data_IF_768348681588
#
_entry.id   IF_768348681588
#
_cell.length_a   1.000
_cell.length_b   1.000
_cell.length_c   1.000
_cell.angle_alpha   90.00
_cell.angle_beta   90.00
_cell.angle_gamma   90.00
#
_symmetry.space_group_name_H-M   'P 1'
#
loop_
_entity.id
_entity.type
_entity.pdbx_description
1 polymer ?
#
# COMPACT_ATOMS: atom_id res chain seq x y z
N UNK A 1 -8.11 20.52 31.71
CA UNK A 1 -7.05 19.56 31.31
C UNK A 1 -7.31 19.55 29.69
N UNK A 2 -6.73 20.19 28.52
CA UNK A 2 -6.63 19.72 27.42
C UNK A 2 -5.92 18.58 27.24
N UNK A 3 -6.38 17.54 26.88
CA UNK A 3 -5.68 15.93 26.66
C UNK A 3 -5.06 16.19 25.06
N UNK A 4 -4.00 17.20 24.41
CA UNK A 4 -3.35 16.50 23.30
C UNK A 4 -3.40 14.97 23.34
N UNK A 5 -4.11 14.24 21.98
CA UNK A 5 -3.78 13.48 22.04
C UNK A 5 -3.00 12.84 21.12
N UNK A 6 -1.75 12.40 21.43
CA UNK A 6 -0.51 11.53 20.04
C UNK A 6 -1.30 10.38 19.68
N UNK A 7 -1.45 10.61 18.22
CA UNK A 7 -1.59 9.57 17.56
C UNK A 7 -0.24 9.11 17.05
N UNK A 8 0.59 7.85 17.32
CA UNK A 8 1.66 7.07 17.05
C UNK A 8 1.07 6.20 15.80
N UNK A 9 2.11 6.05 14.72
CA UNK A 9 1.89 5.49 13.56
C UNK A 9 1.96 3.94 13.42
N UNK A 10 1.57 3.34 12.21
CA UNK A 10 1.40 1.57 12.73
C UNK A 10 2.84 1.24 11.80
N UNK A 11 4.11 0.73 12.38
CA UNK A 11 4.99 0.24 11.91
C UNK A 11 5.56 -0.71 12.79
N UNK A 12 4.80 -1.67 12.97
CA UNK A 12 5.38 -3.31 13.48
C UNK A 12 5.45 -4.39 11.87
N UNK A 13 6.65 -4.70 12.29
CA UNK A 13 7.17 -5.98 11.30
C UNK A 13 6.19 -6.69 10.32
N UNK A 14 5.01 -7.20 11.08
CA UNK A 14 3.70 -7.45 10.42
C UNK A 14 3.51 -6.43 9.13
N UNK A 15 3.05 -4.88 10.00
CA UNK A 15 2.65 -3.75 9.00
C UNK A 15 3.61 -3.84 7.85
N UNK A 16 5.13 -3.38 7.77
CA UNK A 16 6.09 -3.74 6.81
C UNK A 16 5.92 -4.76 5.74
N UNK A 17 5.95 -6.33 6.32
CA UNK A 17 5.94 -7.17 5.39
C UNK A 17 4.86 -7.45 4.47
N UNK A 18 3.69 -6.98 5.02
CA UNK A 18 2.23 -7.10 4.37
C UNK A 18 2.93 -6.10 3.18
N UNK A 19 2.82 -4.69 3.50
CA UNK A 19 2.70 -3.63 2.65
C UNK A 19 3.88 -3.68 1.59
N UNK A 20 5.27 -4.44 2.14
CA UNK A 20 6.45 -4.66 1.16
C UNK A 20 6.12 -5.84 -0.31
N UNK A 21 4.89 -6.67 0.17
CA UNK A 21 4.59 -7.35 -0.47
C UNK A 21 3.36 -6.75 -1.69
N UNK A 22 1.88 -6.33 -0.69
CA UNK A 22 0.93 -5.79 -1.70
C UNK A 22 0.97 -4.72 -2.21
N UNK A 23 1.81 -3.42 -1.96
CA UNK A 23 2.02 -2.11 -2.50
C UNK A 23 2.54 -2.58 -3.82
N UNK A 24 3.36 -3.49 -3.89
CA UNK A 24 3.85 -3.25 -5.67
C UNK A 24 2.93 -4.58 -6.34
N UNK A 25 2.05 -5.58 -5.50
CA UNK A 25 1.62 -6.17 -6.28
C UNK A 25 0.11 -5.45 -6.46
N UNK A 26 -0.37 -4.85 -5.60
CA UNK A 26 -1.58 -3.98 -6.62
C UNK A 26 -0.88 -3.35 -7.60
N UNK A 27 -0.09 -2.37 -8.05
CA UNK A 27 0.90 -1.62 -8.85
C UNK A 27 0.97 -2.55 -10.04
N UNK A 28 0.96 -3.73 -9.97
CA UNK A 28 1.71 -4.49 -10.98
C UNK A 28 -0.04 -4.59 -11.82
N UNK A 29 -0.93 -5.65 -10.64
CA UNK A 29 -2.08 -6.03 -11.27
C UNK A 29 -2.92 -4.68 -12.27
N UNK A 30 -2.44 -3.14 -11.32
CA UNK A 30 -3.31 -2.37 -12.18
C UNK A 30 -2.77 -1.84 -13.96
N UNK A 31 -1.03 -1.72 -13.82
CA UNK A 31 -0.37 -1.92 -14.94
C UNK A 31 -0.97 -3.04 -16.05
N UNK A 32 -0.80 -4.53 -15.54
CA UNK A 32 -1.38 -5.40 -16.38
C UNK A 32 -2.40 -5.61 -16.86
N UNK A 33 -3.30 -5.32 -16.10
CA UNK A 33 -4.83 -4.76 -16.68
C UNK A 33 -4.92 -3.52 -17.41
N UNK A 34 -4.24 -2.18 -17.69
CA UNK A 34 -3.69 -1.59 -18.56
C UNK A 34 -3.49 -2.20 -19.76
N UNK A 35 -2.35 -2.99 -19.76
CA UNK A 35 -2.11 -3.94 -21.00
C UNK A 35 -3.09 -4.59 -21.52
N UNK A 36 -4.36 -5.22 -21.26
CA UNK A 36 -5.35 -5.75 -21.73
C UNK A 36 -5.89 -5.27 -22.83
N UNK A 37 -5.52 -3.60 -22.74
CA UNK A 37 -6.21 -2.72 -23.62
C UNK A 37 -5.23 -1.73 -24.68
N UNK A 38 -3.98 -2.12 -24.72
CA UNK A 38 -2.96 -1.74 -25.39
C UNK A 38 -3.89 -2.10 -26.96
N UNK A 39 -3.62 -1.22 -28.13
CA UNK A 39 -3.58 -1.63 -29.52
C UNK A 39 -2.34 -1.19 -30.32
N UNK A 40 -2.30 -2.05 -31.51
CA UNK A 40 -1.11 -1.62 -32.49
C UNK A 40 -0.82 -1.01 -33.45
#
# INVERSE_FOLDING_TARGET
MTTNKFTYPIFTFRWLTIHALAVPTVFFIGAISSMQFIQR
#
